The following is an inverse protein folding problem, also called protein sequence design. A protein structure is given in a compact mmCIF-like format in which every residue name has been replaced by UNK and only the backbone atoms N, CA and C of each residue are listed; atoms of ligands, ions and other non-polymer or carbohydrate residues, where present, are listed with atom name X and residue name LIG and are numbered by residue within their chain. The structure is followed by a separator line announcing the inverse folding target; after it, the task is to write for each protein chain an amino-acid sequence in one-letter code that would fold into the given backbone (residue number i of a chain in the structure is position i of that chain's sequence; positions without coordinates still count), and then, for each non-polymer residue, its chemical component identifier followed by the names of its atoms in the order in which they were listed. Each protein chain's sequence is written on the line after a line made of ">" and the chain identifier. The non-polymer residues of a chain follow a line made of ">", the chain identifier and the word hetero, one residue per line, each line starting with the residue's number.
data_IF_188529012950
#
_entry.id   IF_188529012950
#
_cell.length_a   1.000
_cell.length_b   1.000
_cell.length_c   1.000
_cell.angle_alpha   90.00
_cell.angle_beta   90.00
_cell.angle_gamma   90.00
#
_symmetry.space_group_name_H-M   'P 1'
#
loop_
_entity.id
_entity.type
_entity.pdbx_description
1 polymer ?
#
# COMPACT_ATOMS: atom_id res chain seq x y z
N UNK A 1 -3.83 -2.58 22.01
CA UNK A 1 -3.17 -3.84 21.09
C UNK A 1 -4.33 -4.17 20.50
N UNK A 2 -5.81 -4.41 20.79
CA UNK A 2 -7.70 -4.71 20.08
C UNK A 2 -8.13 -3.93 18.68
N UNK A 3 -7.54 -2.94 18.86
CA UNK A 3 -7.40 -2.03 17.54
C UNK A 3 -6.44 -2.22 16.49
N UNK A 4 -5.27 -2.60 16.70
CA UNK A 4 -4.36 -2.87 15.54
C UNK A 4 -4.76 -4.55 15.12
N UNK A 5 -5.34 -5.64 15.82
CA UNK A 5 -5.93 -7.08 15.61
C UNK A 5 -7.00 -6.54 14.64
N UNK A 6 -8.01 -5.46 15.07
CA UNK A 6 -9.25 -5.49 14.44
C UNK A 6 -8.96 -4.88 13.00
N UNK A 7 -7.91 -3.81 12.76
CA UNK A 7 -7.46 -3.40 11.85
C UNK A 7 -7.04 -4.38 10.70
N UNK A 8 -5.90 -5.02 10.99
CA UNK A 8 -5.48 -6.33 10.38
C UNK A 8 -6.43 -7.16 10.35
N UNK A 9 -7.14 -7.66 11.35
CA UNK A 9 -8.24 -8.87 10.42
C UNK A 9 -9.06 -7.87 8.86
N UNK A 10 -9.29 -6.51 9.29
CA UNK A 10 -9.84 -6.13 7.97
C UNK A 10 -9.67 -5.98 6.71
N UNK A 11 -7.75 -6.21 7.26
CA UNK A 11 -7.05 -5.79 5.91
C UNK A 11 -7.02 -7.49 5.29
N UNK A 12 -6.73 -8.50 5.83
CA UNK A 12 -6.69 -9.67 5.80
C UNK A 12 -7.86 -10.28 5.00
N UNK A 13 -9.24 -9.96 5.21
CA UNK A 13 -10.17 -10.48 4.93
C UNK A 13 -10.56 -9.83 3.48
N UNK A 14 -10.31 -8.52 3.39
CA UNK A 14 -10.40 -7.91 2.46
C UNK A 14 -9.51 -8.22 1.01
N UNK A 15 -8.22 -8.13 1.08
CA UNK A 15 -7.36 -7.49 0.29
C UNK A 15 -6.19 -9.07 0.23
N UNK A 16 -6.07 -10.25 1.32
CA UNK A 16 -5.38 -11.49 1.28
C UNK A 16 -6.09 -12.49 1.31
N UNK A 17 -6.04 -13.29 0.21
CA UNK A 17 -6.20 -14.80 -0.03
C UNK A 17 -5.89 -15.69 0.87
N UNK A 18 -7.00 -16.68 1.49
CA UNK A 18 -6.43 -17.53 2.45
C UNK A 18 -5.48 -18.78 2.22
N UNK A 19 -5.54 -18.84 1.02
CA UNK A 19 -4.07 -19.47 -0.08
C UNK A 19 -2.94 -18.75 0.08
N UNK A 20 -2.33 -17.20 0.44
CA UNK A 20 -1.25 -16.89 -0.08
C UNK A 20 -0.52 -17.21 1.47
N UNK A 21 0.62 -17.19 1.33
CA UNK A 21 2.34 -17.41 2.13
C UNK A 21 2.23 -15.89 2.33
N UNK A 22 1.49 -15.92 3.57
CA UNK A 22 2.35 -13.90 4.40
C UNK A 22 3.42 -14.21 5.27
N UNK A 23 4.63 -13.25 4.67
CA UNK A 23 5.36 -13.14 5.87
C UNK A 23 5.47 -11.56 6.70
N UNK A 24 5.55 -11.90 8.04
CA UNK A 24 5.14 -10.60 8.87
C UNK A 24 6.61 -10.94 9.50
N UNK A 25 6.52 -9.43 10.28
CA UNK A 25 6.87 -9.27 11.54
C UNK A 25 6.82 -9.94 13.02
N UNK A 26 7.44 -9.62 13.58
CA UNK A 26 6.62 -11.01 15.44
C UNK A 26 5.95 -9.86 16.04
N UNK A 27 5.28 -8.69 15.33
CA UNK A 27 4.11 -8.03 16.29
C UNK A 27 3.34 -8.56 16.67
N UNK A 28 3.06 -8.56 17.81
CA UNK A 28 1.74 -9.27 18.54
C UNK A 28 0.12 -8.93 17.89
N UNK A 29 -0.04 -7.92 16.89
CA UNK A 29 -1.44 -7.50 16.75
C UNK A 29 -1.48 -9.17 15.21
N UNK A 30 -0.63 -9.79 15.32
CA UNK A 30 -0.94 -10.78 13.81
C UNK A 30 -1.48 -12.13 14.47
N UNK A 31 -0.98 -12.54 15.88
CA UNK A 31 -1.46 -13.88 16.78
C UNK A 31 -2.88 -14.00 16.72
N UNK A 32 -3.65 -12.99 16.37
CA UNK A 32 -5.46 -13.38 16.64
C UNK A 32 -5.58 -13.70 15.66
N UNK A 33 -4.60 -13.99 14.25
CA UNK A 33 -5.03 -14.06 12.59
C UNK A 33 -4.72 -15.41 12.34
N UNK A 34 -5.32 -16.83 12.99
CA UNK A 34 -4.72 -17.34 12.65
C UNK A 34 -5.28 -18.47 11.38
N UNK A 35 -6.55 -17.77 10.63
CA UNK A 35 -7.20 -18.37 9.58
C UNK A 35 -6.09 -18.53 8.46
N UNK A 36 -5.03 -17.83 8.39
CA UNK A 36 -3.97 -17.40 7.29
C UNK A 36 -3.03 -18.17 7.46
N UNK A 37 -1.78 -18.36 6.22
CA UNK A 37 -1.12 -18.62 6.45
C UNK A 37 0.47 -17.71 6.80
N UNK A 38 0.07 -17.40 8.03
CA UNK A 38 0.99 -16.26 8.49
C UNK A 38 2.58 -16.94 9.04
N UNK A 39 3.68 -16.56 8.41
CA UNK A 39 5.18 -16.92 9.00
C UNK A 39 5.47 -15.45 9.24
N UNK A 40 5.57 -15.77 11.00
CA UNK A 40 6.15 -14.64 11.55
C UNK A 40 7.59 -14.80 11.61
N UNK A 41 8.53 -13.36 11.48
CA UNK A 41 10.55 -13.56 11.75
C UNK A 41 10.42 -12.24 12.09
N UNK A 42 11.74 -11.91 12.77
CA UNK A 42 11.88 -10.64 13.22
C UNK A 42 12.27 -9.88 12.32
N UNK A 43 12.16 -8.61 12.65
CA UNK A 43 12.58 -7.68 11.54
C UNK A 43 14.10 -7.13 11.39
N UNK A 44 14.54 -7.23 12.56
CA UNK A 44 15.92 -6.98 12.43
C UNK A 44 16.20 -5.60 11.91
N UNK A 45 15.63 -4.85 12.31
CA UNK A 45 15.73 -3.23 11.91
C UNK A 45 15.48 -3.33 10.23
N UNK A 46 14.81 -4.21 9.74
CA UNK A 46 14.44 -4.16 8.92
C UNK A 46 15.18 -4.74 7.90
N UNK A 47 16.55 -5.02 8.23
CA UNK A 47 17.15 -6.30 7.56
C UNK A 47 16.37 -7.73 7.00
N UNK A 48 15.61 -7.90 7.61
CA UNK A 48 15.20 -9.23 7.35
C UNK A 48 14.04 -8.90 6.09
N UNK A 49 13.43 -7.68 5.96
CA UNK A 49 12.53 -7.29 5.00
C UNK A 49 12.78 -6.24 4.30
N UNK A 50 14.36 -6.02 3.13
CA UNK A 50 14.75 -5.01 2.73
C UNK A 50 13.63 -4.71 1.26
N UNK A 51 13.14 -5.58 0.98
CA UNK A 51 12.22 -4.96 -0.25
C UNK A 51 11.25 -3.91 0.45
N UNK A 52 10.64 -4.58 1.18
CA UNK A 52 9.71 -4.01 1.48
C UNK A 52 9.61 -2.43 2.66
N UNK A 53 10.99 -2.33 3.78
CA UNK A 53 11.63 -1.35 3.82
C UNK A 53 11.96 -0.31 2.90
N UNK A 54 12.18 -0.73 1.80
CA UNK A 54 12.78 -0.13 -0.03
C UNK A 54 11.70 0.97 -0.17
N UNK A 55 10.56 0.08 -0.04
CA UNK A 55 9.26 0.72 -0.66
C UNK A 55 8.67 1.31 0.64
N UNK A 56 8.63 1.39 1.86
CA UNK A 56 7.67 2.26 2.36
C UNK A 56 8.90 3.33 2.27
N UNK A 57 9.93 3.73 3.00
CA UNK A 57 11.37 4.66 2.34
C UNK A 57 10.79 4.95 0.73
N UNK A 58 10.99 5.05 -0.09
CA UNK A 58 10.51 5.75 -0.83
C UNK A 58 9.11 6.25 -1.22
N UNK A 59 8.55 5.24 -0.47
CA UNK A 59 6.59 6.31 -0.42
C UNK A 59 6.78 7.48 0.24
N UNK A 60 7.52 7.31 1.35
CA UNK A 60 7.74 8.33 2.36
C UNK A 60 8.18 9.47 2.07
N UNK A 61 9.30 9.17 1.51
CA UNK A 61 10.58 10.07 0.55
C UNK A 61 9.45 10.99 -0.35
N UNK A 62 9.17 10.18 -1.43
CA UNK A 62 8.17 10.60 -2.34
C UNK A 62 7.12 11.97 -1.82
N UNK A 63 6.11 11.17 -0.83
CA UNK A 63 5.20 12.26 -0.02
C UNK A 63 5.82 13.88 0.45
N UNK A 64 6.88 13.58 0.97
CA UNK A 64 7.89 14.67 1.34
C UNK A 64 8.31 15.55 0.47
N UNK A 65 8.59 14.68 -0.20
CA UNK A 65 8.77 16.12 -1.57
C UNK A 65 8.14 16.50 -2.48
N UNK A 66 7.10 15.36 -2.55
CA UNK A 66 5.20 17.07 -3.55
C UNK A 66 4.53 17.53 -2.17
N UNK A 67 4.52 16.89 -1.50
CA UNK A 67 3.16 17.46 -0.45
C UNK A 67 3.86 17.81 1.39
N UNK A 68 3.62 19.15 1.46
CA UNK A 68 3.91 19.29 2.67
C UNK A 68 3.14 19.00 3.95
N UNK A 69 2.10 18.36 3.36
CA UNK A 69 0.66 17.58 4.45
C UNK A 69 -0.06 16.96 3.24
N UNK A 70 -0.49 15.31 4.01
CA UNK A 70 -1.13 15.10 3.21
C UNK A 70 -2.36 14.44 4.42
N UNK A 71 -3.63 14.42 4.16
CA UNK A 71 -4.72 14.41 4.62
C UNK A 71 -5.07 13.03 4.35
N UNK A 72 -5.59 12.51 6.05
CA UNK A 72 -6.28 10.86 6.06
C UNK A 72 -7.14 10.55 4.76
N UNK A 73 -7.94 11.54 4.52
CA UNK A 73 -8.93 10.99 3.57
C UNK A 73 -7.96 11.18 1.99
N UNK A 74 -7.29 11.53 1.48
CA UNK A 74 -6.94 11.59 0.75
C UNK A 74 -4.93 10.43 0.73
N UNK A 75 -4.98 10.13 1.80
CA UNK A 75 -3.81 9.31 1.69
C UNK A 75 -3.99 7.78 0.71
N UNK A 76 -5.33 7.20 0.97
CA UNK A 76 -5.35 6.13 -0.17
C UNK A 76 -5.36 6.65 -1.41
N UNK A 77 -5.37 7.63 -2.54
CA UNK A 77 -5.47 7.81 -3.50
C UNK A 77 -4.18 8.30 -3.51
N UNK A 78 -3.21 9.03 -2.90
CA UNK A 78 -1.88 8.81 -3.00
C UNK A 78 -1.01 7.56 -3.12
N UNK A 79 -1.40 6.20 -2.37
CA UNK A 79 -0.87 5.06 -2.35
C UNK A 79 -1.38 4.32 -3.51
N UNK A 80 -2.45 4.42 -4.08
CA UNK A 80 -2.76 4.35 -5.13
C UNK A 80 -2.02 4.25 -6.56
N UNK A 81 -1.51 5.77 -6.08
CA UNK A 81 -0.85 6.62 -7.58
C UNK A 81 0.54 5.88 -7.38
N UNK A 82 1.15 5.63 -5.88
CA UNK A 82 2.59 5.37 -6.04
C UNK A 82 2.31 3.70 -6.51
N UNK A 83 1.73 3.02 -6.16
CA UNK A 83 1.52 1.85 -6.25
C UNK A 83 1.20 1.99 -7.75
N UNK A 84 0.40 1.73 -8.71
CA UNK A 84 0.74 2.26 -9.99
C UNK A 84 1.74 2.35 -10.65
N UNK A 85 2.48 3.38 -10.26
CA UNK A 85 4.09 4.14 -10.64
C UNK A 85 4.97 2.88 -10.72
N UNK A 86 5.06 2.31 -9.30
CA UNK A 86 6.24 1.26 -8.61
C UNK A 86 5.45 -0.15 -9.70
N UNK A 87 4.40 -0.60 -9.58
CA UNK A 87 4.00 -1.88 -10.34
C UNK A 87 4.23 -1.63 -12.21
N UNK A 88 4.59 -0.48 -12.56
CA UNK A 88 4.42 -0.21 -13.95
C UNK A 88 6.14 0.04 -14.33
N UNK A 89 7.23 0.44 -13.14
CA UNK A 89 8.35 1.17 -13.53
C UNK A 89 8.91 0.14 -14.36
N UNK A 90 9.03 -1.52 -14.53
CA UNK A 90 9.71 -2.22 -15.63
C UNK A 90 9.13 -2.45 -16.82
N UNK A 91 7.70 -2.04 -17.35
CA UNK A 91 7.14 -1.85 -17.99
C UNK A 91 7.76 -0.04 -19.00
N UNK A 92 8.64 0.31 -18.91
CA UNK A 92 8.83 1.05 -19.43
C UNK A 92 8.35 1.92 -20.71
N UNK A 93 8.53 1.23 -21.67
CA UNK A 93 8.23 0.76 -23.31
C UNK A 93 6.56 1.80 -23.72
N UNK A 94 5.73 0.64 -22.51
CA UNK A 94 4.49 0.98 -22.52
C UNK A 94 3.67 1.73 -21.58
N UNK A 95 4.79 2.04 -20.90
CA UNK A 95 4.07 2.49 -19.43
C UNK A 95 3.12 4.21 -19.78
N UNK A 96 4.08 4.91 -21.12
CA UNK A 96 2.90 6.25 -21.36
C UNK A 96 1.35 5.41 -21.87
N UNK A 97 1.41 4.81 -22.79
CA UNK A 97 0.97 4.94 -23.87
C UNK A 97 -0.27 3.92 -22.96
N UNK A 98 -0.31 2.71 -22.05
CA UNK A 98 -1.05 2.43 -20.73
C UNK A 98 -1.71 3.83 -20.15
N UNK A 99 -1.03 4.65 -19.93
CA UNK A 99 -1.58 5.55 -18.94
C UNK A 99 -2.44 6.41 -19.52
N UNK A 100 -2.32 6.87 -21.09
CA UNK A 100 -3.20 7.75 -21.94
C UNK A 100 -4.54 6.90 -22.08
N UNK A 101 -4.35 5.88 -22.45
CA UNK A 101 -5.67 5.18 -22.37
C UNK A 101 -6.25 4.97 -21.49
N UNK A 102 -6.13 4.64 -20.26
CA UNK A 102 -6.41 4.85 -18.77
C UNK A 102 -7.26 6.23 -18.55
N UNK A 103 -6.75 7.07 -18.62
CA UNK A 103 -6.98 8.75 -18.69
C UNK A 103 -8.74 8.72 -19.50
N UNK A 104 -8.26 8.15 -20.58
CA UNK A 104 -9.50 8.15 -21.80
C UNK A 104 -10.95 7.51 -21.51
N UNK A 105 -10.36 6.38 -21.02
CA UNK A 105 -11.54 5.22 -20.66
C UNK A 105 -12.11 5.58 -19.33
N UNK A 106 -11.60 6.70 -18.76
CA UNK A 106 -11.82 7.09 -17.18
C UNK A 106 -13.01 8.43 -17.03
N UNK A 107 -14.16 8.28 -16.38
CA UNK A 107 -14.52 9.93 -16.26
C UNK A 107 -13.74 10.90 -15.55
N UNK A 108 -14.12 11.84 -15.82
CA UNK A 108 -13.42 13.26 -15.12
C UNK A 108 -13.75 12.73 -13.29
N UNK A 109 -12.44 13.41 -12.71
CA UNK A 109 -12.82 13.17 -11.31
C UNK A 109 -12.89 14.83 -11.14
N UNK A 110 -13.73 15.56 -10.73
CA UNK A 110 -13.97 16.92 -10.59
C UNK A 110 -13.17 17.42 -8.90
N UNK A 111 -12.70 18.41 -8.82
CA UNK A 111 -12.05 18.95 -7.97
C UNK A 111 -12.99 18.79 -6.38
N UNK A 112 -13.87 19.02 -6.54
CA UNK A 112 -15.24 18.99 -5.50
C UNK A 112 -14.99 17.42 -4.85
N UNK A 113 -15.11 16.54 -5.36
CA UNK A 113 -14.94 15.15 -5.01
C UNK A 113 -13.55 14.81 -4.40
N UNK A 114 -12.55 15.54 -4.50
CA UNK A 114 -11.15 15.41 -3.98
C UNK A 114 -10.55 16.33 -2.66
N UNK A 115 -11.45 17.04 -2.74
CA UNK A 115 -11.85 18.11 -1.27
C UNK A 115 -11.96 17.57 0.09
N UNK A 116 -11.08 17.22 0.82
CA UNK A 116 -11.73 17.33 2.34
C UNK A 116 -12.75 18.18 2.75
N UNK A 117 -13.73 17.08 2.93
CA UNK A 117 -14.90 18.03 3.99
C UNK A 117 -14.61 18.07 5.37
#
# INVERSE_FOLDING_TARGET
>A
MLFQSKSLRTIFDKHISKTAQVTTDESKGYKPIKDFNITQKPSNDGKNFPTLHKVIHQVKSWIRGIYSWVSEFNIDRYLAEYSFRINRSQSKETIFNNLIKRLIERKPIFQSLLICP
#
